data_IF_975710707288
#
_entry.id   IF_975710707288
#
_cell.length_a   1.000
_cell.length_b   1.000
_cell.length_c   1.000
_cell.angle_alpha   90.00
_cell.angle_beta   90.00
_cell.angle_gamma   90.00
#
_symmetry.space_group_name_H-M   'P 1'
#
loop_
_entity.id
_entity.type
_entity.pdbx_description
1 polymer ?
#
# COMPACT_ATOMS: atom_id res chain seq x y z
N UNK A 1 -7.01 -3.47 -0.83
CA UNK A 1 -6.95 -2.56 0.27
C UNK A 1 -5.63 -1.12 -0.07
N UNK A 2 -4.42 -2.12 -0.50
CA UNK A 2 -3.52 -1.64 -1.64
C UNK A 2 -3.57 -0.60 -2.70
N UNK A 3 -4.96 -0.31 -3.19
CA UNK A 3 -4.98 0.79 -4.37
C UNK A 3 -5.89 1.94 -3.79
N UNK A 4 -5.65 1.83 -2.06
CA UNK A 4 -5.78 3.26 -1.36
C UNK A 4 -4.88 3.26 -0.73
N UNK A 5 -4.14 2.50 0.03
CA UNK A 5 -2.86 2.97 0.64
C UNK A 5 -1.60 3.45 0.29
N UNK A 6 -1.30 3.44 -1.12
CA UNK A 6 -0.67 4.32 -2.38
C UNK A 6 -0.58 5.77 -2.18
N UNK A 7 -1.92 5.90 -1.95
CA UNK A 7 -2.07 7.06 -2.19
C UNK A 7 -2.45 8.27 -1.32
N UNK A 8 -1.86 8.19 0.63
CA UNK A 8 -1.50 8.83 1.14
C UNK A 8 -0.04 9.55 1.16
N UNK A 9 0.68 8.28 0.65
CA UNK A 9 2.35 8.83 0.69
C UNK A 9 2.53 9.46 -0.87
N UNK A 10 1.69 9.25 -1.97
CA UNK A 10 1.68 9.94 -3.28
C UNK A 10 1.29 11.05 -2.46
N UNK A 11 0.27 11.27 -2.45
CA UNK A 11 -0.35 13.07 -1.91
C UNK A 11 0.63 14.27 -0.93
N UNK A 12 1.17 13.21 -0.11
CA UNK A 12 2.19 14.10 1.40
C UNK A 12 3.43 14.51 0.68
N UNK A 13 4.52 13.25 -0.33
CA UNK A 13 5.39 13.64 -1.05
C UNK A 13 5.38 14.85 -2.16
N UNK A 14 3.97 14.73 -2.73
CA UNK A 14 3.58 15.84 -3.83
C UNK A 14 3.08 16.89 -3.21
N UNK A 15 2.41 17.13 -2.27
CA UNK A 15 2.24 18.21 -1.21
C UNK A 15 3.33 18.94 -0.89
N UNK A 16 4.80 18.35 -0.04
CA UNK A 16 5.92 18.79 0.27
C UNK A 16 6.88 19.06 -0.98
N UNK A 17 6.86 18.04 -1.88
CA UNK A 17 7.84 18.51 -2.88
C UNK A 17 7.48 19.80 -3.35
N UNK A 18 5.98 20.06 -3.92
CA UNK A 18 5.83 21.58 -4.23
C UNK A 18 5.88 22.89 -3.03
N UNK A 19 5.83 22.05 -1.62
CA UNK A 19 6.77 23.63 -0.56
C UNK A 19 7.93 23.81 -0.60
N UNK A 20 8.85 22.48 -0.60
CA UNK A 20 9.69 22.52 -0.83
C UNK A 20 10.33 23.30 -2.01
N UNK A 21 9.73 23.19 -3.27
CA UNK A 21 10.13 23.69 -4.63
C UNK A 21 9.64 25.99 -4.43
N UNK A 22 8.80 26.13 -3.90
CA UNK A 22 7.94 27.20 -3.29
C UNK A 22 8.86 27.81 -2.15
N UNK A 23 9.19 27.10 -1.38
CA UNK A 23 10.49 27.98 -0.47
C UNK A 23 11.51 28.00 -0.52
N UNK A 24 12.58 27.19 -1.63
CA UNK A 24 13.19 27.01 -1.83
C UNK A 24 14.18 25.84 -0.23
N UNK A 25 13.81 25.37 0.56
CA UNK A 25 13.39 24.74 1.52
C UNK A 25 13.76 23.25 1.43
N UNK A 26 15.18 22.61 2.15
CA UNK A 26 15.08 21.07 2.06
C UNK A 26 14.04 20.57 2.50
N UNK A 27 13.49 18.95 2.39
CA UNK A 27 12.73 18.82 2.57
C UNK A 27 13.28 17.53 3.93
N UNK A 28 14.14 17.62 4.15
CA UNK A 28 15.01 16.59 5.45
C UNK A 28 14.38 15.13 4.70
N UNK A 29 14.63 14.79 4.03
CA UNK A 29 14.44 13.14 3.41
C UNK A 29 12.62 13.21 2.79
N UNK A 30 11.92 13.49 3.67
CA UNK A 30 10.52 12.96 3.97
C UNK A 30 9.98 12.71 2.52
N UNK A 31 9.91 13.73 1.24
CA UNK A 31 9.28 13.23 -0.12
C UNK A 31 9.88 11.80 -0.24
N UNK A 32 11.06 11.51 -0.20
CA UNK A 32 12.04 10.42 -0.54
C UNK A 32 10.92 9.12 0.05
N UNK A 33 10.90 8.91 1.28
CA UNK A 33 10.56 8.42 2.34
C UNK A 33 8.67 7.90 1.74
N UNK A 34 8.06 9.42 1.81
CA UNK A 34 6.49 8.75 1.34
C UNK A 34 6.84 8.18 -0.20
N UNK A 35 7.40 8.76 -1.11
CA UNK A 35 7.12 8.38 -2.38
C UNK A 35 7.76 6.55 -2.29
N UNK A 36 8.33 6.62 -1.43
CA UNK A 36 9.08 4.75 -1.47
C UNK A 36 7.47 4.17 -0.52
N UNK A 37 7.27 4.52 0.12
CA UNK A 37 5.92 3.82 0.85
C UNK A 37 4.77 3.64 -0.24
N UNK A 38 4.27 4.59 -1.32
CA UNK A 38 3.86 4.62 -2.25
C UNK A 38 4.08 3.92 -2.85
N UNK A 39 5.19 3.50 -2.94
CA UNK A 39 5.75 2.47 -4.13
C UNK A 39 5.92 1.37 -3.87
N UNK A 40 6.02 1.02 -2.30
CA UNK A 40 5.86 -0.16 -1.88
C UNK A 40 4.35 -0.99 -1.49
N UNK A 41 3.57 0.07 -1.24
CA UNK A 41 2.04 -0.49 -1.30
C UNK A 41 1.65 -0.61 -2.63
N UNK A 42 1.88 0.04 -3.77
CA UNK A 42 1.65 -0.04 -4.82
C UNK A 42 2.37 -1.49 -5.27
N UNK A 43 3.27 -2.21 -4.84
CA UNK A 43 4.16 -3.60 -5.11
C UNK A 43 3.38 -4.14 -4.32
N UNK A 44 2.28 -4.42 -3.24
CA UNK A 44 1.85 -4.93 -2.92
C UNK A 44 0.61 -5.36 -3.70
N UNK A 45 -0.22 -4.22 -4.04
CA UNK A 45 -0.97 -4.28 -5.66
C UNK A 45 -0.87 -5.19 -6.18
N UNK A 46 0.20 -5.16 -7.01
CA UNK A 46 0.87 -5.80 -8.36
C UNK A 46 1.31 -7.08 -8.14
N UNK A 47 1.28 -7.75 -6.64
CA UNK A 47 1.73 -8.92 -6.34
C UNK A 47 0.62 -9.64 -6.35
N UNK A 48 -0.71 -9.13 -5.34
CA UNK A 48 -1.82 -9.43 -5.42
C UNK A 48 -2.31 -9.52 -6.86
N UNK A 49 -2.44 -8.80 -7.94
CA UNK A 49 -3.10 -8.34 -8.73
C UNK A 49 -2.31 -10.20 -9.84
N UNK A 50 -1.51 -10.58 -10.13
CA UNK A 50 -1.08 -11.78 -10.32
C UNK A 50 -1.65 -12.80 -9.92
N UNK A 51 -2.19 -12.81 -8.85
CA UNK A 51 -2.81 -14.00 -8.02
C UNK A 51 -4.68 -13.96 -8.27
N UNK A 52 -4.84 -12.41 -8.11
CA UNK A 52 -6.19 -12.43 -8.36
C UNK A 52 -6.29 -11.48 -9.28
N UNK A 53 -6.85 -12.62 -10.62
CA UNK A 53 -7.43 -11.03 -11.77
C UNK A 53 -8.68 -10.35 -11.40
N UNK A 54 -8.81 -8.81 -10.78
CA UNK A 54 -9.97 -8.41 -10.90
C UNK A 54 -10.72 -8.34 -12.43
N UNK A 55 -12.09 -8.20 -12.24
CA UNK A 55 -13.19 -8.36 -13.44
C UNK A 55 -13.22 -6.71 -13.47
N UNK A 56 -14.43 -6.70 -14.94
CA UNK A 56 -13.87 -4.95 -15.07
C UNK A 56 -15.18 -4.11 -14.26
N UNK A 57 -15.42 -4.42 -13.57
CA UNK A 57 -17.10 -4.09 -12.11
C UNK A 57 -15.87 -3.33 -11.25
N UNK A 58 -15.00 -4.93 -11.27
CA UNK A 58 -13.83 -4.69 -9.99
C UNK A 58 -13.21 -2.95 -10.18
N UNK A 59 -12.38 -3.10 -11.34
CA UNK A 59 -11.73 -2.25 -11.88
C UNK A 59 -12.45 -0.84 -11.86
N UNK A 60 -13.42 -0.85 -12.06
CA UNK A 60 -14.81 0.65 -12.20
C UNK A 60 -14.88 0.89 -10.75
N UNK A 61 -15.41 0.01 -10.07
CA UNK A 61 -15.03 0.07 -8.18
C UNK A 61 -13.92 1.07 -7.57
N UNK A 62 -12.69 0.13 -7.98
CA UNK A 62 -11.08 0.79 -7.64
C UNK A 62 -11.05 1.91 -8.10
N UNK A 63 -11.59 2.44 -9.43
CA UNK A 63 -11.62 3.93 -9.86
C UNK A 63 -12.56 4.54 -9.26
N UNK A 64 -13.12 4.45 -9.11
CA UNK A 64 -14.52 5.70 -7.89
C UNK A 64 -13.80 5.90 -6.98
N UNK A 65 -13.63 4.67 -6.04
CA UNK A 65 -13.10 4.59 -4.98
C UNK A 65 -11.94 5.47 -4.48
N UNK A 66 -10.67 5.06 -5.27
CA UNK A 66 -9.57 5.80 -5.24
C UNK A 66 -9.86 7.50 -5.89
N UNK A 67 -10.52 7.78 -6.67
CA UNK A 67 -11.34 8.99 -7.60
C UNK A 67 -11.77 9.85 -5.84
N UNK A 68 -12.11 9.27 -5.45
CA UNK A 68 -13.02 9.92 -4.06
C UNK A 68 -11.50 9.80 -2.74
N UNK A 69 -11.08 9.29 -2.60
CA UNK A 69 -10.60 9.03 -1.46
C UNK A 69 -9.66 9.78 -1.59
N UNK A 70 -8.53 10.05 -2.78
CA UNK A 70 -7.57 10.89 -2.96
C UNK A 70 -8.10 12.60 -3.07
N UNK A 71 -9.16 12.68 -3.51
CA UNK A 71 -9.44 14.26 -3.43
C UNK A 71 -9.81 14.48 -1.96
N UNK A 72 -10.53 13.50 -1.29
CA UNK A 72 -10.74 13.29 0.15
C UNK A 72 -9.67 14.00 0.93
N UNK A 73 -8.73 12.70 0.87
CA UNK A 73 -7.35 13.02 1.75
C UNK A 73 -6.67 14.27 1.09
N UNK A 74 -6.59 14.49 -0.01
CA UNK A 74 -5.52 15.43 -0.47
C UNK A 74 -6.29 17.14 0.40
N UNK A 75 -7.81 17.06 0.46
CA UNK A 75 -8.16 18.28 1.21
C UNK A 75 -7.92 18.48 2.78
N UNK A 76 -8.01 17.17 3.31
CA UNK A 76 -7.75 16.56 4.49
C UNK A 76 -6.41 17.26 4.83
N UNK A 77 -5.55 16.76 4.01
CA UNK A 77 -4.08 16.71 4.23
C UNK A 77 -3.61 18.77 4.46
N UNK A 78 -4.15 18.93 3.20
CA UNK A 78 -3.97 20.84 3.74
C UNK A 78 -4.82 21.31 4.74
N UNK A 79 -5.60 20.73 5.37
CA UNK A 79 -6.11 21.44 6.21
C UNK A 79 -5.34 20.94 7.31
N UNK A 80 -4.87 19.85 7.53
CA UNK A 80 -4.15 19.36 8.87
C UNK A 80 -3.65 18.33 8.62
N UNK A 81 -1.95 18.22 8.15
CA UNK A 81 -1.20 17.21 8.07
C UNK A 81 -1.20 16.15 9.05
N UNK A 82 -1.45 16.41 10.32
CA UNK A 82 -0.93 15.53 11.18
C UNK A 82 -2.32 14.68 11.64
N UNK A 83 -3.66 15.53 11.32
CA UNK A 83 -4.79 14.33 10.93
C UNK A 83 -4.57 13.36 9.90
N UNK A 84 -4.29 13.83 9.04
CA UNK A 84 -3.55 12.85 7.53
C UNK A 84 -3.07 12.12 7.96
N UNK A 85 -1.90 12.11 8.68
CA UNK A 85 -1.26 11.26 8.79
C UNK A 85 -1.51 10.33 10.07
N UNK A 86 -2.19 10.68 10.91
CA UNK A 86 -3.24 9.78 11.90
C UNK A 86 -3.93 9.02 11.02
N UNK A 87 -4.96 9.00 10.43
CA UNK A 87 -5.97 8.57 9.44
C UNK A 87 -4.83 7.07 9.12
N UNK A 88 -3.89 7.13 8.44
CA UNK A 88 -2.77 6.38 7.49
C UNK A 88 -2.79 5.17 8.87
N UNK A 89 -2.06 5.78 9.95
CA UNK A 89 -1.41 4.72 11.31
C UNK A 89 -2.97 4.21 11.31
N UNK A 90 -4.09 4.73 11.21
CA UNK A 90 -5.48 3.29 11.94
C UNK A 90 -5.85 2.38 10.65
N UNK A 91 -5.25 3.32 9.47
CA UNK A 91 -5.57 2.04 8.02
C UNK A 91 -4.26 0.63 8.53
N UNK A 92 -3.23 1.60 8.34
CA UNK A 92 -1.85 0.34 8.70
C UNK A 92 -2.32 -0.75 9.72
N UNK A 93 -2.96 -0.18 11.06
CA UNK A 93 -3.30 -1.22 11.99
C UNK A 93 -4.39 -2.01 11.63
N UNK A 94 -5.23 -1.57 10.76
CA UNK A 94 -6.39 -2.53 10.55
C UNK A 94 -5.97 -3.40 8.96
N UNK A 95 -4.54 -2.50 8.47
CA UNK A 95 -4.01 -3.60 7.41
C UNK A 95 -3.52 -4.92 7.99
N UNK A 96 -2.04 -5.02 9.60
CA UNK A 96 -1.67 -5.21 10.14
C UNK A 96 -3.38 -6.62 10.25
N UNK A 97 -4.37 -6.12 11.07
CA UNK A 97 -4.82 -7.43 11.47
C UNK A 97 -5.62 -8.31 10.49
N UNK A 98 -5.68 -7.41 8.88
CA UNK A 98 -6.58 -7.91 8.23
C UNK A 98 -5.26 -8.86 7.58
N UNK A 99 -4.27 -8.84 7.70
CA UNK A 99 -3.35 -9.95 6.84
C UNK A 99 -2.78 -10.87 8.32
N UNK A 100 -3.13 -10.51 9.11
CA UNK A 100 -3.13 -11.60 10.20
C UNK A 100 -3.88 -12.78 10.04
N UNK A 101 -5.50 -12.14 9.44
CA UNK A 101 -6.26 -12.89 9.48
C UNK A 101 -6.33 -13.61 8.08
N UNK A 102 -5.90 -13.04 7.45
CA UNK A 102 -5.68 -13.81 6.03
C UNK A 102 -4.52 -15.20 6.34
N UNK A 103 -3.58 -14.68 7.06
CA UNK A 103 -2.60 -16.07 6.97
C UNK A 103 -3.20 -17.16 8.02
N UNK A 104 -4.10 -17.10 8.93
CA UNK A 104 -4.88 -17.70 9.27
C UNK A 104 -5.57 -18.44 8.49
N UNK A 105 -6.41 -18.44 7.41
CA UNK A 105 -6.85 -18.59 6.66
C UNK A 105 -6.76 -19.40 5.69
N UNK A 106 -4.92 -19.45 5.49
CA UNK A 106 -4.23 -19.92 4.40
C UNK A 106 -3.65 -21.24 5.79
N UNK A 107 -3.16 -20.78 7.06
CA UNK A 107 -3.10 -22.02 7.74
C UNK A 107 -3.89 -23.59 8.02
N UNK A 108 -5.25 -22.50 8.21
CA UNK A 108 -6.59 -23.90 7.96
C UNK A 108 -6.92 -24.52 6.84
N UNK A 109 -5.88 -24.36 5.68
CA UNK A 109 -6.74 -24.60 4.28
C UNK A 109 -7.71 -24.40 3.53
N UNK A 110 -8.21 -22.42 4.20
CA UNK A 110 -9.45 -22.70 3.19
C UNK A 110 -8.97 -21.34 2.11
N UNK A 111 -7.73 -21.53 2.36
CA UNK A 111 -6.99 -20.40 1.07
C UNK A 111 -6.24 -21.26 0.43
N UNK A 112 -6.26 -21.67 -0.95
CA UNK A 112 -5.10 -22.46 -1.60
C UNK A 112 -3.59 -21.34 -0.73
N UNK A 113 -2.88 -22.11 -1.41
CA UNK A 113 -1.02 -21.95 -0.64
C UNK A 113 -0.49 -22.27 -2.10
N UNK A 114 -0.71 -20.92 -3.05
CA UNK A 114 -0.23 -21.46 -4.28
C UNK A 114 1.45 -21.03 -4.18
N UNK A 115 2.41 -21.06 -5.46
CA UNK A 115 3.95 -20.50 -5.52
C UNK A 115 3.44 -18.70 -5.71
N UNK A 116 4.56 -18.62 -4.78
CA UNK A 116 4.63 -16.97 -4.95
C UNK A 116 4.69 -16.32 -6.30
N UNK A 117 4.19 -15.67 -6.61
CA UNK A 117 4.86 -14.30 -7.99
C UNK A 117 5.80 -14.08 -8.38
N UNK A 118 6.77 -14.14 -9.21
CA UNK A 118 7.62 -13.78 -9.39
C UNK A 118 8.14 -12.35 -9.59
N UNK A 119 7.13 -11.11 -9.46
CA UNK A 119 7.36 -9.77 -9.09
C UNK A 119 7.48 -10.03 -7.54
N UNK A 120 7.06 -10.75 -6.81
CA UNK A 120 7.25 -10.80 -5.16
C UNK A 120 8.78 -11.36 -4.69
N UNK A 121 8.76 -12.53 -5.13
CA UNK A 121 9.91 -12.75 -5.30
C UNK A 121 10.84 -11.87 -5.59
N UNK A 122 11.37 -11.25 -6.60
CA UNK A 122 12.20 -10.26 -7.35
C UNK A 122 12.22 -9.27 -6.20
N UNK A 123 10.98 -8.91 -5.71
CA UNK A 123 10.87 -7.61 -4.80
C UNK A 123 11.14 -7.66 -3.69
N UNK A 124 10.72 -8.77 -2.84
CA UNK A 124 11.29 -8.93 -1.76
C UNK A 124 12.60 -9.86 -1.85
N UNK A 125 12.85 -10.25 -2.41
CA UNK A 125 14.35 -11.22 -2.53
C UNK A 125 13.93 -12.66 -2.17
N UNK A 126 12.69 -13.23 -2.04
CA UNK A 126 12.33 -14.50 -1.97
C UNK A 126 13.33 -15.65 -2.10
N UNK A 127 13.45 -16.67 -1.42
CA UNK A 127 13.57 -17.92 -2.16
C UNK A 127 12.72 -18.03 -3.47
N UNK A 128 13.46 -18.57 -4.59
CA UNK A 128 12.81 -19.22 -5.21
C UNK A 128 11.66 -20.09 -5.24
N UNK A 129 11.29 -21.07 -4.36
CA UNK A 129 10.23 -22.15 -3.71
C UNK A 129 9.56 -21.34 -2.61
N UNK A 130 9.14 -19.59 -2.51
CA UNK A 130 8.09 -19.05 -1.84
C UNK A 130 6.80 -19.62 -2.03
N UNK A 131 6.10 -19.35 -1.10
CA UNK A 131 4.49 -19.81 -1.04
C UNK A 131 3.88 -18.46 -1.04
N UNK A 132 2.45 -18.38 -1.37
CA UNK A 132 1.68 -16.97 -1.41
C UNK A 132 1.75 -16.77 0.54
N UNK A 133 1.82 -17.58 1.02
CA UNK A 133 1.48 -17.52 2.80
C UNK A 133 3.51 -16.67 3.13
N UNK A 134 4.61 -17.00 2.31
CA UNK A 134 5.77 -16.33 2.66
C UNK A 134 5.49 -14.64 1.71
N UNK A 135 4.34 -14.61 1.10
CA UNK A 135 4.58 -13.48 0.67
C UNK A 135 3.67 -12.35 1.50
N UNK A 136 2.80 -12.80 2.26
CA UNK A 136 1.54 -12.27 3.06
C UNK A 136 2.32 -12.01 4.37
N UNK A 137 3.50 -12.72 4.81
CA UNK A 137 4.12 -12.39 5.59
C UNK A 137 5.08 -11.09 5.99
N UNK A 138 5.87 -10.91 4.67
CA UNK A 138 6.70 -10.00 4.16
C UNK A 138 5.71 -8.77 4.27
N UNK A 139 5.06 -8.44 3.28
CA UNK A 139 3.71 -7.65 3.24
C UNK A 139 3.19 -7.11 4.68
N UNK A 140 2.76 -8.03 5.37
CA UNK A 140 2.77 -7.32 6.48
C UNK A 140 3.68 -6.83 7.41
N UNK A 141 4.57 -7.36 6.84
CA UNK A 141 6.00 -7.05 8.20
C UNK A 141 6.02 -5.50 7.50
N UNK A 142 5.82 -5.06 6.08
CA UNK A 142 5.74 -3.71 5.45
C UNK A 142 4.80 -2.56 6.23
N UNK A 143 4.04 -3.37 6.69
CA UNK A 143 2.57 -2.78 7.61
C UNK A 143 3.24 -2.46 8.70
N UNK A 144 4.30 -2.88 9.18
CA UNK A 144 4.44 -2.76 11.16
C UNK A 144 5.28 -1.71 11.43
#
# INVERSE_FOLDING_TARGET
LETVAAVPGTVGGMLLHCKSLRKFEHSGGWIKVLTEEAENERMHLMTFMEVAKPRWYERALILAVQGVFFNVYMLGYLISPKFAHRVVGYLEEEAILSYTEFLKELDKGNIENVPAPAIAIDYWRLPPESTLRDVVIVVRADEC
#
